data_IF_304049744797
#
_entry.id   IF_304049744797
#
_cell.length_a   1.000
_cell.length_b   1.000
_cell.length_c   1.000
_cell.angle_alpha   90.00
_cell.angle_beta   90.00
_cell.angle_gamma   90.00
#
_symmetry.space_group_name_H-M   'P 1'
#
loop_
_entity.id
_entity.type
_entity.pdbx_description
1 polymer ?
#
# COMPACT_ATOMS: atom_id res chain seq x y z
N UNK A 1 48.14 67.07 -12.66
CA UNK A 1 47.01 67.40 -11.61
C UNK A 1 45.73 66.92 -12.86
N UNK A 2 45.66 67.43 -13.91
CA UNK A 2 44.84 67.80 -14.91
C UNK A 2 44.40 66.03 -15.94
N UNK A 3 44.93 65.65 -15.75
CA UNK A 3 44.99 64.20 -16.60
C UNK A 3 44.46 62.88 -15.80
N UNK A 4 44.54 62.72 -14.39
CA UNK A 4 44.56 61.78 -13.20
C UNK A 4 43.45 61.90 -11.93
N UNK A 5 43.17 63.44 -11.97
CA UNK A 5 41.77 63.56 -11.30
C UNK A 5 41.13 63.02 -12.00
N UNK A 6 39.81 62.61 -11.78
CA UNK A 6 38.47 61.74 -12.35
C UNK A 6 38.81 61.98 -13.66
N UNK A 7 40.13 60.37 -13.36
CA UNK A 7 40.55 60.02 -15.59
C UNK A 7 39.42 59.25 -15.63
N UNK A 8 39.15 59.36 -16.63
CA UNK A 8 38.17 59.29 -17.96
C UNK A 8 38.87 59.33 -19.43
N UNK A 9 38.54 58.07 -19.45
CA UNK A 9 39.02 57.69 -21.47
C UNK A 9 37.96 57.30 -22.40
N UNK A 10 38.45 57.70 -23.54
CA UNK A 10 37.17 57.57 -24.30
C UNK A 10 37.04 56.00 -25.11
N UNK A 11 38.36 55.58 -24.82
CA UNK A 11 38.05 53.95 -25.38
C UNK A 11 39.26 53.22 -24.69
N UNK A 12 39.26 52.24 -24.93
CA UNK A 12 40.07 51.03 -24.51
C UNK A 12 40.52 49.89 -25.33
N UNK A 13 39.89 50.68 -26.74
CA UNK A 13 39.98 49.00 -27.71
C UNK A 13 41.35 49.52 -28.79
N UNK A 14 41.84 50.97 -28.56
CA UNK A 14 42.17 51.19 -29.76
C UNK A 14 44.07 51.14 -29.64
N UNK A 15 44.73 50.74 -30.51
CA UNK A 15 45.89 50.23 -30.54
C UNK A 15 46.60 51.57 -31.23
N UNK A 16 45.88 52.35 -31.90
CA UNK A 16 46.99 53.07 -32.78
C UNK A 16 46.64 54.72 -32.72
N UNK A 17 47.13 55.63 -32.52
CA UNK A 17 46.75 57.14 -32.18
C UNK A 17 45.98 57.55 -33.25
N UNK A 18 44.69 58.33 -32.79
CA UNK A 18 43.79 58.92 -33.51
C UNK A 18 44.02 59.72 -34.97
N UNK A 19 44.06 60.04 -35.76
CA UNK A 19 44.62 61.04 -36.95
C UNK A 19 44.62 62.32 -36.47
N UNK A 20 43.29 63.18 -36.03
CA UNK A 20 43.51 64.11 -35.47
C UNK A 20 42.25 64.05 -33.93
N UNK A 21 43.72 63.84 -32.63
CA UNK A 21 43.15 64.15 -31.51
C UNK A 21 43.07 65.14 -31.56
N UNK A 22 41.85 65.84 -29.54
CA UNK A 22 41.60 66.99 -29.77
C UNK A 22 42.18 66.99 -27.98
N UNK A 23 42.92 68.04 -27.51
CA UNK A 23 43.33 68.25 -26.31
C UNK A 23 42.55 67.65 -25.09
N UNK A 24 42.96 66.73 -24.13
CA UNK A 24 42.23 66.25 -23.33
C UNK A 24 41.99 65.12 -23.70
N UNK A 25 41.89 64.70 -25.02
CA UNK A 25 42.02 63.38 -25.21
C UNK A 25 42.72 62.19 -24.72
N UNK A 26 42.26 60.93 -23.83
CA UNK A 26 42.90 59.96 -23.17
C UNK A 26 42.24 58.89 -23.71
N UNK A 27 42.80 57.80 -24.30
CA UNK A 27 42.53 56.33 -24.54
C UNK A 27 43.37 55.52 -23.74
N UNK A 28 42.83 54.27 -23.38
CA UNK A 28 43.31 53.64 -22.71
C UNK A 28 44.23 52.49 -23.53
N UNK A 29 45.57 52.36 -23.70
CA UNK A 29 45.65 51.73 -24.89
C UNK A 29 45.35 49.97 -25.03
N UNK A 30 45.10 49.55 -25.97
CA UNK A 30 44.93 48.45 -26.37
C UNK A 30 46.25 47.51 -26.16
N UNK A 31 46.64 46.13 -26.26
CA UNK A 31 47.74 45.68 -26.12
C UNK A 31 47.90 45.66 -27.70
N UNK A 32 48.80 45.28 -28.31
CA UNK A 32 49.31 45.63 -29.76
C UNK A 32 49.15 46.53 -30.27
N UNK A 33 49.90 47.80 -28.96
CA UNK A 33 50.05 49.24 -29.69
C UNK A 33 51.20 49.19 -30.49
N UNK A 34 50.43 50.39 -31.35
CA UNK A 34 51.20 50.97 -32.68
C UNK A 34 51.57 52.06 -33.26
N UNK A 35 52.74 52.65 -34.28
CA UNK A 35 52.69 54.13 -34.20
C UNK A 35 53.85 54.68 -32.84
N UNK A 36 53.66 56.35 -32.71
CA UNK A 36 53.96 56.59 -31.67
C UNK A 36 53.45 55.88 -30.35
N UNK A 37 52.54 54.85 -30.66
CA UNK A 37 51.84 54.32 -29.16
C UNK A 37 52.79 53.12 -28.92
N UNK A 38 53.64 52.25 -29.89
CA UNK A 38 54.05 51.50 -29.66
C UNK A 38 54.93 51.21 -28.19
N UNK A 39 54.14 50.22 -27.83
CA UNK A 39 55.09 49.24 -26.11
C UNK A 39 54.07 50.06 -24.97
N UNK A 40 53.06 50.99 -25.26
CA UNK A 40 52.04 51.48 -24.41
C UNK A 40 51.05 50.73 -24.10
N UNK A 41 50.96 49.53 -24.47
CA UNK A 41 50.20 48.57 -24.26
C UNK A 41 49.47 48.97 -22.60
N UNK A 42 48.40 48.77 -22.81
CA UNK A 42 47.47 49.25 -21.07
C UNK A 42 48.21 50.04 -20.57
N UNK A 43 48.74 51.11 -20.80
CA UNK A 43 48.75 53.05 -20.63
C UNK A 43 47.81 53.44 -20.83
N UNK A 44 47.87 54.53 -20.56
CA UNK A 44 46.87 55.58 -21.45
C UNK A 44 47.87 56.65 -21.56
N UNK A 45 47.07 56.87 -22.83
CA UNK A 45 47.38 58.02 -24.13
C UNK A 45 46.70 59.66 -24.00
N UNK A 46 47.83 60.19 -23.24
CA UNK A 46 46.82 61.55 -23.28
C UNK A 46 47.40 62.29 -23.73
N UNK A 47 46.50 63.24 -25.09
CA UNK A 47 46.73 64.39 -25.37
C UNK A 47 46.57 65.56 -25.16
N UNK A 48 47.82 66.30 -25.33
CA UNK A 48 47.81 67.73 -25.09
C UNK A 48 48.60 68.50 -25.13
N UNK A 49 49.12 70.07 -25.18
CA UNK A 49 49.73 70.75 -26.41
C UNK A 49 50.59 70.26 -27.55
N UNK A 50 49.63 69.49 -28.42
CA UNK A 50 50.32 68.75 -29.75
C UNK A 50 51.22 67.67 -29.16
N UNK A 51 51.31 67.14 -27.95
CA UNK A 51 52.15 65.40 -28.06
C UNK A 51 50.73 64.79 -27.15
N UNK A 52 51.46 63.39 -27.88
CA UNK A 52 51.29 62.13 -26.70
C UNK A 52 52.10 62.12 -25.49
N UNK A 53 50.93 62.16 -23.95
CA UNK A 53 52.07 61.61 -23.10
C UNK A 53 51.29 60.42 -22.59
N UNK A 54 52.29 59.22 -22.25
CA UNK A 54 52.06 57.96 -21.97
C UNK A 54 51.91 58.58 -20.15
N UNK A 55 50.57 57.94 -19.70
CA UNK A 55 51.01 57.73 -18.08
C UNK A 55 50.45 56.25 -17.92
N UNK A 56 51.64 56.17 -16.82
CA UNK A 56 51.96 54.73 -16.65
C UNK A 56 51.09 54.28 -15.56
N UNK A 57 50.10 53.16 -15.33
CA UNK A 57 48.88 52.92 -14.16
C UNK A 57 49.46 52.35 -12.99
N UNK A 58 49.57 52.32 -12.10
CA UNK A 58 49.97 52.00 -10.72
C UNK A 58 48.44 51.62 -10.19
N UNK A 59 49.08 50.33 -9.24
CA UNK A 59 47.69 49.86 -8.65
C UNK A 59 46.94 50.41 -8.03
N UNK A 60 45.66 50.13 -8.00
CA UNK A 60 44.56 50.91 -7.69
C UNK A 60 44.44 51.74 -8.22
N UNK A 61 44.70 52.38 -9.58
CA UNK A 61 44.38 53.73 -10.46
C UNK A 61 42.50 53.34 -10.68
N UNK A 62 41.68 54.13 -11.28
CA UNK A 62 40.84 54.22 -11.64
C UNK A 62 40.39 54.71 -12.84
N UNK A 63 39.80 54.26 -14.11
CA UNK A 63 39.84 55.04 -15.03
C UNK A 63 37.94 54.57 -15.48
N UNK A 64 37.20 55.61 -15.64
CA UNK A 64 36.23 55.48 -15.96
C UNK A 64 36.22 55.52 -17.87
N UNK A 65 35.76 54.07 -18.57
CA UNK A 65 36.02 53.93 -20.27
C UNK A 65 34.33 54.70 -21.00
N UNK A 66 34.24 56.06 -21.34
CA UNK A 66 33.38 56.08 -21.63
C UNK A 66 32.54 55.62 -22.66
N UNK A 67 33.24 54.68 -23.92
CA UNK A 67 32.24 54.05 -24.53
C UNK A 67 31.67 53.15 -23.82
N UNK A 68 31.91 52.40 -22.93
CA UNK A 68 31.97 51.01 -21.76
C UNK A 68 30.59 51.58 -20.95
N UNK A 69 30.85 53.06 -20.86
CA UNK A 69 29.96 52.80 -19.45
C UNK A 69 30.30 52.37 -18.14
N UNK A 70 31.59 52.02 -18.22
CA UNK A 70 32.34 51.13 -16.64
C UNK A 70 33.55 52.30 -15.92
N UNK A 71 33.92 51.53 -15.28
CA UNK A 71 34.94 51.53 -14.31
C UNK A 71 35.72 50.26 -14.56
N UNK A 72 36.99 50.76 -14.54
CA UNK A 72 38.20 49.78 -14.58
C UNK A 72 39.32 50.17 -13.77
N UNK A 73 39.91 49.32 -13.08
CA UNK A 73 40.92 49.23 -11.93
C UNK A 73 42.10 48.41 -12.12
N UNK A 74 43.22 49.31 -12.26
CA UNK A 74 44.75 48.29 -12.40
C UNK A 74 44.88 47.69 -11.27
N UNK A 75 45.15 46.41 -11.47
CA UNK A 75 45.79 45.49 -10.84
C UNK A 75 46.93 45.71 -10.28
N UNK A 76 47.96 45.76 -10.92
CA UNK A 76 49.54 45.88 -11.18
C UNK A 76 49.62 44.51 -12.30
N UNK A 77 48.69 44.18 -12.95
CA UNK A 77 49.51 43.55 -13.87
C UNK A 77 48.37 43.73 -15.18
N UNK A 78 46.65 43.74 -15.11
CA UNK A 78 45.46 44.25 -15.71
C UNK A 78 44.80 45.05 -15.54
N UNK A 79 43.81 45.55 -16.45
CA UNK A 79 42.97 46.49 -16.05
C UNK A 79 41.36 45.44 -15.72
N UNK A 80 41.25 45.36 -14.50
CA UNK A 80 39.31 45.31 -14.28
C UNK A 80 38.68 45.67 -14.34
N UNK A 81 37.36 45.54 -14.80
CA UNK A 81 36.07 45.97 -14.42
C UNK A 81 35.51 45.93 -12.77
N UNK A 82 34.87 46.83 -12.66
CA UNK A 82 35.09 47.21 -11.34
C UNK A 82 33.19 47.57 -10.93
N UNK A 83 33.11 46.43 -10.05
CA UNK A 83 31.36 46.34 -9.18
C UNK A 83 30.82 44.98 -10.14
N UNK A 84 31.55 44.16 -10.97
CA UNK A 84 31.15 43.11 -11.67
C UNK A 84 30.92 41.87 -10.23
N UNK A 85 29.88 41.00 -10.42
CA UNK A 85 30.09 40.24 -9.19
C UNK A 85 31.24 38.91 -9.85
N UNK A 86 32.15 38.64 -8.51
CA UNK A 86 32.88 37.86 -8.34
C UNK A 86 32.52 36.06 -7.76
N UNK A 87 33.17 35.22 -9.12
CA UNK A 87 32.93 33.68 -7.53
C UNK A 87 33.91 34.15 -6.34
N UNK A 88 33.01 33.73 -5.11
CA UNK A 88 33.62 33.52 -4.32
C UNK A 88 34.35 31.76 -3.53
N UNK A 89 35.50 31.58 -3.44
CA UNK A 89 36.12 30.33 -3.05
C UNK A 89 35.25 29.96 -1.65
N UNK A 90 34.70 28.76 -1.71
CA UNK A 90 34.03 28.18 -0.40
C UNK A 90 35.36 28.17 0.78
N UNK A 91 36.68 27.82 0.04
CA UNK A 91 37.27 28.12 1.44
C UNK A 91 37.19 29.86 2.01
N UNK A 92 36.79 31.00 1.70
CA UNK A 92 37.13 32.38 1.79
C UNK A 92 35.51 32.79 2.68
N UNK A 93 34.37 32.14 2.05
CA UNK A 93 33.06 32.06 2.32
C UNK A 93 32.42 31.44 3.38
N UNK A 94 32.52 32.20 4.76
CA UNK A 94 31.61 31.10 5.92
C UNK A 94 30.16 32.53 6.45
N UNK A 95 29.70 31.89 6.90
CA UNK A 95 28.83 32.50 8.15
C UNK A 95 29.15 32.27 9.54
N UNK A 96 29.11 32.99 10.23
CA UNK A 96 30.20 33.40 11.71
C UNK A 96 29.21 34.41 12.38
N UNK A 97 29.26 34.01 14.09
CA UNK A 97 28.65 34.36 14.80
C UNK A 97 29.25 35.35 15.37
N UNK A 98 28.69 36.85 15.71
CA UNK A 98 29.14 37.71 16.17
C UNK A 98 29.78 38.02 17.32
N UNK A 99 28.97 37.02 18.01
CA UNK A 99 29.23 37.29 20.09
C UNK A 99 30.14 36.51 19.77
N UNK A 100 30.46 34.96 19.00
CA UNK A 100 31.25 33.97 19.45
C UNK A 100 31.34 33.05 18.02
N UNK A 101 32.83 34.01 17.30
CA UNK A 101 33.50 33.62 16.34
C UNK A 101 33.75 32.31 16.12
N UNK A 102 33.50 31.28 16.89
CA UNK A 102 33.99 30.39 16.89
C UNK A 102 32.48 29.06 15.89
N UNK A 103 31.87 29.77 16.16
CA UNK A 103 30.06 28.98 15.47
C UNK A 103 30.19 29.92 13.76
N UNK A 104 30.68 28.62 13.33
CA UNK A 104 30.49 28.64 11.74
C UNK A 104 29.87 28.38 11.20
N UNK A 105 29.17 28.92 9.96
CA UNK A 105 28.42 27.73 8.92
C UNK A 105 29.61 28.04 7.47
N UNK A 106 29.48 27.05 6.91
CA UNK A 106 30.90 26.63 6.18
C UNK A 106 29.74 25.75 4.96
N UNK A 107 30.23 26.04 3.66
CA UNK A 107 29.54 26.01 2.16
C UNK A 107 30.36 25.47 1.41
N UNK A 108 31.08 23.31 1.81
CA UNK A 108 31.59 23.09 0.91
C UNK A 108 31.37 22.28 -0.42
N UNK A 109 31.98 22.69 -1.70
CA UNK A 109 32.27 22.69 -2.61
C UNK A 109 33.28 20.96 -3.25
N UNK A 110 33.84 20.55 -2.00
CA UNK A 110 34.28 19.18 -2.13
C UNK A 110 33.97 17.85 -2.69
N UNK A 111 32.35 17.91 -2.68
CA UNK A 111 31.37 16.79 -3.04
C UNK A 111 30.86 17.06 -4.57
N UNK A 112 31.06 18.23 -4.98
CA UNK A 112 30.95 18.34 -6.90
C UNK A 112 31.66 17.46 -7.46
N UNK A 113 31.19 16.42 -8.03
CA UNK A 113 31.96 15.57 -9.39
C UNK A 113 32.05 16.44 -10.14
N UNK A 114 33.12 16.73 -10.74
CA UNK A 114 33.27 17.29 -12.18
C UNK A 114 32.57 19.11 -12.71
N UNK A 115 33.27 19.60 -13.41
CA UNK A 115 32.60 20.94 -13.40
C UNK A 115 31.22 21.05 -13.70
N UNK A 116 30.01 20.98 -12.83
CA UNK A 116 29.01 21.25 -12.70
C UNK A 116 28.28 22.20 -11.89
N UNK A 117 27.74 22.90 -12.17
CA UNK A 117 27.06 24.19 -11.53
C UNK A 117 25.86 23.67 -10.58
N UNK A 118 25.79 23.56 -9.11
CA UNK A 118 24.18 23.26 -8.51
C UNK A 118 23.84 24.69 -8.04
N UNK A 119 22.75 24.41 -8.37
CA UNK A 119 21.63 25.85 -7.80
C UNK A 119 20.69 25.19 -6.67
N UNK A 120 20.89 26.00 -5.37
CA UNK A 120 19.88 26.06 -4.69
C UNK A 120 18.87 27.28 -4.30
N UNK A 121 17.31 26.93 -5.29
CA UNK A 121 16.80 28.07 -5.24
C UNK A 121 15.86 28.18 -4.30
N UNK A 122 15.79 29.19 -3.38
CA UNK A 122 15.13 29.91 -2.39
C UNK A 122 13.56 29.89 -2.64
N UNK A 123 12.82 29.29 -1.87
CA UNK A 123 11.39 29.64 -2.12
C UNK A 123 11.15 30.80 -1.79
N UNK A 124 9.69 31.55 -2.45
CA UNK A 124 9.34 32.59 -1.60
C UNK A 124 8.79 32.55 -0.41
N UNK A 125 8.91 31.76 0.63
CA UNK A 125 8.46 31.49 2.02
C UNK A 125 9.28 31.33 2.86
N UNK A 126 9.47 31.53 3.91
CA UNK A 126 10.75 30.82 4.62
C UNK A 126 10.30 29.19 4.66
N UNK A 127 11.69 28.43 5.15
CA UNK A 127 11.78 27.30 5.09
C UNK A 127 12.99 26.73 6.06
N UNK A 128 12.91 25.70 6.51
CA UNK A 128 14.02 24.74 7.12
C UNK A 128 14.59 24.27 6.06
N UNK A 129 16.01 24.01 6.38
CA UNK A 129 17.15 23.36 5.23
C UNK A 129 17.41 21.82 6.54
N UNK A 130 16.87 20.57 6.01
CA UNK A 130 16.87 19.59 6.17
C UNK A 130 18.59 18.92 6.62
N UNK A 131 18.74 18.98 8.18
CA UNK A 131 20.15 18.03 8.20
C UNK A 131 20.56 16.82 8.41
N UNK A 132 21.69 16.08 8.60
CA UNK A 132 22.01 14.44 8.35
C UNK A 132 21.65 13.91 9.52
N UNK A 133 21.70 14.21 10.69
CA UNK A 133 21.35 14.19 12.15
C UNK A 133 20.56 15.38 12.93
N UNK A 134 20.16 14.79 13.87
CA UNK A 134 19.06 14.73 15.20
C UNK A 134 17.52 15.18 14.40
N UNK A 135 16.95 15.33 15.46
CA UNK A 135 15.62 15.62 15.05
C UNK A 135 14.96 17.18 14.74
N UNK A 136 14.46 16.72 13.80
CA UNK A 136 13.98 17.94 13.11
C UNK A 136 12.21 18.14 13.07
N UNK A 137 12.11 19.25 13.00
CA UNK A 137 9.96 19.25 12.92
C UNK A 137 9.92 20.19 12.18
N UNK A 138 9.63 19.54 10.75
CA UNK A 138 8.68 19.90 9.41
C UNK A 138 7.57 20.50 9.61
N UNK A 139 7.04 21.79 10.00
CA UNK A 139 6.00 22.18 9.96
C UNK A 139 5.39 22.74 8.22
N UNK A 140 3.40 22.50 8.32
CA UNK A 140 2.88 22.32 7.43
C UNK A 140 2.89 21.48 6.54
N UNK A 141 2.53 20.88 5.31
CA UNK A 141 2.60 20.31 4.20
C UNK A 141 3.64 20.05 4.01
N UNK A 142 4.42 18.87 3.76
CA UNK A 142 5.52 18.38 2.54
C UNK A 142 5.00 17.50 2.15
N UNK A 143 5.22 17.33 0.64
CA UNK A 143 5.42 17.22 -0.93
C UNK A 143 6.86 16.34 -1.16
N UNK A 144 6.68 15.36 -1.70
CA UNK A 144 7.21 14.40 -2.03
C UNK A 144 7.41 14.19 -3.19
N UNK A 145 7.66 14.60 -4.72
CA UNK A 145 7.26 14.21 -6.13
C UNK A 145 7.94 12.69 -6.57
N UNK A 146 8.81 11.93 -5.27
CA UNK A 146 9.18 10.83 -5.67
C UNK A 146 9.38 9.71 -4.95
N UNK A 147 9.81 9.03 -4.13
CA UNK A 147 9.85 8.16 -3.61
C UNK A 147 10.16 8.39 -2.12
N UNK A 148 9.60 8.11 -1.05
CA UNK A 148 9.88 8.21 0.29
C UNK A 148 10.34 7.21 1.09
N UNK A 149 12.01 6.87 1.15
CA UNK A 149 12.11 5.78 2.02
C UNK A 149 12.63 5.89 3.10
N UNK A 150 11.78 5.30 4.35
CA UNK A 150 11.71 5.46 5.66
C UNK A 150 12.56 3.84 5.87
N UNK A 151 14.12 4.08 6.63
CA UNK A 151 14.74 3.12 7.35
C UNK A 151 14.21 2.75 8.37
N UNK A 152 13.53 3.42 9.31
CA UNK A 152 13.19 3.07 10.59
C UNK A 152 11.43 3.40 10.58
N UNK A 153 10.92 3.48 12.02
CA UNK A 153 9.95 3.48 12.45
C UNK A 153 9.58 4.54 11.68
N UNK A 154 7.49 4.63 10.71
CA UNK A 154 6.43 5.49 10.31
C UNK A 154 5.75 5.57 12.13
N UNK A 155 5.91 6.98 12.48
CA UNK A 155 5.02 6.83 13.89
C UNK A 155 3.67 8.14 13.44
N UNK A 156 2.22 7.98 12.70
CA UNK A 156 1.20 8.94 12.68
C UNK A 156 0.65 9.29 13.63
N UNK A 157 0.69 10.02 14.46
CA UNK A 157 0.16 10.96 15.71
C UNK A 157 -1.27 10.94 15.85
N UNK A 158 -1.06 11.80 14.43
CA UNK A 158 -2.60 12.97 14.13
C UNK A 158 -3.92 11.57 14.28
N UNK A 159 -5.15 12.02 14.50
CA UNK A 159 -6.06 11.59 14.25
C UNK A 159 -6.93 10.42 12.75
N UNK A 160 -6.19 10.99 11.91
CA UNK A 160 -6.12 10.04 10.86
C UNK A 160 -4.84 9.93 9.79
N UNK A 161 -4.65 8.66 9.13
CA UNK A 161 -3.94 8.64 8.21
C UNK A 161 -4.08 7.73 6.63
N UNK A 162 -3.89 8.59 5.67
CA UNK A 162 -4.54 8.27 4.26
C UNK A 162 -3.34 7.88 3.85
N UNK A 163 -3.69 6.55 3.72
CA UNK A 163 -2.53 5.83 2.44
C UNK A 163 -3.05 5.64 1.09
N UNK A 164 -2.38 6.74 0.50
CA UNK A 164 -2.98 6.45 -0.99
C UNK A 164 -4.09 6.69 -1.75
N UNK A 165 -4.61 8.28 -1.74
CA UNK A 165 -5.92 8.46 -2.97
C UNK A 165 -5.74 8.13 -4.15
N UNK A 166 -5.49 7.27 -4.71
CA UNK A 166 -4.96 7.31 -5.84
C UNK A 166 -6.18 6.97 -7.28
N UNK A 167 -6.57 7.49 -7.69
CA UNK A 167 -7.60 7.30 -8.89
C UNK A 167 -7.86 5.94 -9.29
N UNK A 168 -6.35 5.22 -9.55
CA UNK A 168 -6.07 4.86 -10.64
C UNK A 168 -5.64 3.17 -9.25
N UNK A 169 -5.41 1.93 -10.07
CA UNK A 169 -4.67 0.86 -9.60
C UNK A 169 -3.35 1.23 -8.48
N UNK A 170 -3.57 1.05 -7.36
CA UNK A 170 -2.52 1.30 -6.04
C UNK A 170 -2.52 0.40 -5.63
N UNK A 171 -0.99 -0.46 -5.40
CA UNK A 171 -0.31 -1.31 -4.83
C UNK A 171 0.30 -1.08 -3.58
N UNK A 172 -0.24 -1.16 -2.40
CA UNK A 172 0.67 -1.57 -0.86
C UNK A 172 0.68 -2.80 -0.55
N UNK A 173 2.13 -2.98 -0.54
CA UNK A 173 3.32 -3.87 -0.39
C UNK A 173 2.89 -3.91 1.37
N UNK A 174 2.67 -4.65 2.33
CA UNK A 174 3.00 -4.59 3.62
C UNK A 174 3.90 -6.03 3.75
N UNK A 175 5.69 -5.34 3.71
CA UNK A 175 6.81 -6.48 4.31
C UNK A 175 6.93 -7.70 2.99
N UNK A 176 6.99 -6.79 1.95
CA UNK A 176 7.55 -7.87 0.76
C UNK A 176 9.46 -7.83 0.49
N UNK A 177 9.79 -8.63 1.37
CA UNK A 177 11.10 -8.87 0.91
C UNK A 177 11.90 -10.44 1.74
N UNK A 178 12.89 -10.82 1.24
CA UNK A 178 13.00 -12.43 1.47
C UNK A 178 13.58 -11.73 2.75
N UNK A 179 13.05 -12.47 4.25
CA UNK A 179 13.88 -12.10 5.38
C UNK A 179 14.58 -13.55 5.35
N UNK A 180 15.50 -13.61 5.33
CA UNK A 180 16.88 -14.91 5.64
C UNK A 180 16.53 -15.00 7.22
N UNK A 181 15.90 -14.09 7.74
CA UNK A 181 16.25 -13.94 9.47
C UNK A 181 14.48 -13.31 9.94
N UNK A 182 13.66 -14.03 10.40
CA UNK A 182 12.55 -13.56 10.77
C UNK A 182 11.43 -14.06 9.94
N UNK A 183 10.52 -15.00 10.70
CA UNK A 183 9.52 -15.90 9.88
C UNK A 183 8.14 -15.05 9.89
N UNK A 184 7.88 -14.45 10.88
CA UNK A 184 6.34 -13.68 11.16
C UNK A 184 6.34 -12.68 10.68
N UNK A 185 5.29 -11.95 9.52
CA UNK A 185 5.46 -9.94 9.17
C UNK A 185 3.87 -10.16 9.56
N UNK A 186 3.63 -9.19 10.78
CA UNK A 186 2.15 -8.80 11.64
C UNK A 186 1.49 -7.81 11.08
N UNK A 187 0.18 -7.63 10.35
CA UNK A 187 -0.57 -6.59 10.16
C UNK A 187 -1.29 -5.85 11.56
N UNK A 188 -0.91 -5.97 12.45
CA UNK A 188 -1.82 -5.39 13.54
C UNK A 188 -3.03 -4.07 13.16
N UNK A 189 -4.20 -4.65 13.27
CA UNK A 189 -5.53 -3.74 12.95
C UNK A 189 -5.89 -3.74 14.07
N UNK A 190 -6.04 -2.70 15.00
CA UNK A 190 -7.13 -1.89 16.19
C UNK A 190 -6.44 -1.29 17.42
N UNK A 191 -7.60 -1.46 18.05
CA UNK A 191 -7.04 -0.21 19.11
C UNK A 191 -6.22 -1.08 19.97
N UNK A 192 -5.28 0.06 20.68
CA UNK A 192 -4.71 -1.02 21.95
C UNK A 192 -5.25 -1.32 23.14
N UNK A 193 -6.72 -1.58 22.85
CA UNK A 193 -7.31 -1.90 24.27
C UNK A 193 -8.10 -0.87 25.33
N UNK A 194 -8.13 0.23 24.83
CA UNK A 194 -9.04 0.86 25.85
C UNK A 194 -10.47 0.25 25.95
N UNK A 195 -11.06 0.29 27.05
CA UNK A 195 -12.69 -0.23 27.20
C UNK A 195 -13.44 0.73 26.18
N UNK A 196 -14.59 -0.53 25.91
CA UNK A 196 -15.20 -0.02 24.74
C UNK A 196 -14.90 0.68 23.14
N UNK A 197 -13.62 0.17 22.83
CA UNK A 197 -12.79 1.07 21.45
C UNK A 197 -13.18 -0.23 20.41
N UNK A 198 -14.12 0.19 19.20
CA UNK A 198 -14.02 -0.31 18.21
C UNK A 198 -13.22 -0.85 17.09
N UNK A 199 -12.94 -1.49 16.87
CA UNK A 199 -12.11 -1.66 15.20
C UNK A 199 -12.99 -1.99 14.10
N UNK A 200 -13.36 -1.08 13.18
CA UNK A 200 -13.73 -1.10 11.62
C UNK A 200 -12.90 -1.50 10.97
N UNK A 201 -12.77 -2.68 10.33
CA UNK A 201 -11.82 -3.04 8.66
C UNK A 201 -12.95 -3.50 7.81
N UNK A 202 -13.01 -2.27 6.87
CA UNK A 202 -13.90 -2.48 5.86
C UNK A 202 -13.23 -2.82 4.50
N UNK A 203 -13.25 -3.94 4.28
CA UNK A 203 -12.86 -4.66 2.83
C UNK A 203 -13.48 -4.59 1.60
N UNK A 204 -13.46 -3.98 0.87
CA UNK A 204 -14.23 -3.87 -0.61
C UNK A 204 -14.45 -2.07 -0.50
N UNK A 205 -15.16 -1.96 -1.77
CA UNK A 205 -16.08 -0.83 -2.42
C UNK A 205 -16.78 -0.37 -1.72
N UNK A 206 -16.69 0.77 -1.08
CA UNK A 206 -18.02 1.81 -0.28
C UNK A 206 -19.32 2.03 -1.30
N UNK A 207 -18.79 1.86 -2.58
CA UNK A 207 -19.98 2.35 -3.68
C UNK A 207 -21.00 1.42 -3.62
N UNK A 208 -22.25 1.43 -3.35
CA UNK A 208 -22.93 0.74 -3.82
C UNK A 208 -22.87 -0.33 -5.46
N UNK A 209 -22.73 -1.56 -5.83
CA UNK A 209 -22.51 -2.08 -7.19
C UNK A 209 -21.77 -2.20 -7.47
N UNK A 210 -20.11 -1.42 -7.17
CA UNK A 210 -18.88 -1.66 -7.06
C UNK A 210 -18.61 -3.35 -6.62
N UNK A 211 -18.45 -3.71 -7.29
CA UNK A 211 -17.78 -5.72 -7.33
C UNK A 211 -16.57 -5.32 -6.39
N UNK A 212 -16.08 -6.19 -5.56
CA UNK A 212 -14.97 -6.50 -4.69
C UNK A 212 -14.73 -7.96 -4.61
N UNK A 213 -13.52 -8.53 -4.50
CA UNK A 213 -12.68 -9.94 -4.43
C UNK A 213 -12.21 -9.96 -3.07
N UNK A 214 -11.99 -10.25 -1.32
CA UNK A 214 -11.37 -10.34 -0.72
C UNK A 214 -10.73 -11.64 -0.81
N UNK A 215 -9.54 -11.53 -1.10
CA UNK A 215 -8.47 -12.91 -1.73
C UNK A 215 -7.75 -13.50 -0.31
N UNK A 216 -8.14 -14.65 -0.18
CA UNK A 216 -7.27 -15.34 1.39
C UNK A 216 -6.40 -16.25 0.95
N UNK A 217 -5.08 -16.61 0.49
CA UNK A 217 -4.55 -17.10 -0.03
C UNK A 217 -3.86 -17.77 0.88
N UNK A 218 -4.15 -18.85 2.22
CA UNK A 218 -3.59 -18.74 3.76
C UNK A 218 -4.26 -20.43 3.78
N UNK A 219 -2.81 -21.33 4.25
CA UNK A 219 -3.57 -22.85 4.62
C UNK A 219 -5.02 -22.60 5.63
N UNK A 220 -5.04 -21.27 6.90
CA UNK A 220 -5.73 -20.96 7.55
C UNK A 220 -5.91 -20.21 7.63
N UNK A 221 -7.22 -19.95 8.11
CA UNK A 221 -7.97 -18.57 8.80
C UNK A 221 -8.35 -18.84 10.30
N UNK A 222 -8.17 -18.18 11.36
CA UNK A 222 -8.68 -18.75 12.41
C UNK A 222 -9.55 -17.48 13.12
N UNK A 223 -10.39 -17.54 13.62
CA UNK A 223 -10.88 -16.70 14.50
C UNK A 223 -11.03 -16.69 15.83
N UNK A 224 -11.14 -15.29 16.60
CA UNK A 224 -11.10 -15.45 18.13
C UNK A 224 -12.52 -16.16 18.50
N UNK A 225 -12.39 -16.61 20.24
CA UNK A 225 -13.17 -17.59 20.16
C UNK A 225 -14.91 -16.98 20.63
N UNK A 226 -15.04 -15.62 20.60
CA UNK A 226 -16.15 -14.99 20.98
C UNK A 226 -16.40 -14.43 19.61
N UNK A 227 -16.58 -14.96 18.32
CA UNK A 227 -17.04 -14.05 17.43
C UNK A 227 -18.73 -14.83 17.25
N UNK A 228 -19.32 -13.70 17.97
CA UNK A 228 -20.78 -14.10 17.38
C UNK A 228 -21.62 -14.20 16.11
N UNK A 229 -21.12 -13.82 15.25
CA UNK A 229 -21.82 -14.12 13.90
C UNK A 229 -20.79 -13.62 12.46
N UNK A 230 -20.41 -14.95 11.97
CA UNK A 230 -20.33 -14.72 10.02
C UNK A 230 -21.43 -14.54 9.42
N UNK A 231 -21.77 -13.51 8.49
CA UNK A 231 -22.69 -13.25 7.66
C UNK A 231 -22.73 -13.23 6.79
N UNK A 232 -23.65 -14.32 5.23
CA UNK A 232 -23.39 -13.89 4.73
C UNK A 232 -24.82 -13.56 3.71
N UNK A 233 -25.57 -12.54 4.24
CA UNK A 233 -27.18 -12.02 3.96
C UNK A 233 -27.55 -12.73 2.57
N UNK A 234 -26.69 -12.43 1.79
CA UNK A 234 -27.08 -12.40 -0.01
C UNK A 234 -26.31 -12.86 -0.72
N UNK A 235 -25.51 -13.86 -0.09
CA UNK A 235 -24.21 -14.75 -0.58
C UNK A 235 -24.63 -16.19 -0.71
N UNK A 236 -23.83 -16.71 -1.58
CA UNK A 236 -23.77 -18.34 -1.30
C UNK A 236 -22.51 -18.79 -0.45
N UNK A 237 -22.82 -19.27 0.40
CA UNK A 237 -21.43 -19.77 0.91
C UNK A 237 -21.46 -21.54 -0.04
N UNK A 238 -19.86 -21.92 -0.37
CA UNK A 238 -19.70 -23.39 -0.24
C UNK A 238 -18.52 -23.60 0.03
N UNK A 239 -18.42 -24.70 0.57
CA UNK A 239 -17.75 -25.37 1.69
C UNK A 239 -17.92 -26.61 1.32
N UNK A 240 -16.18 -27.68 1.03
CA UNK A 240 -16.18 -28.30 0.81
C UNK A 240 -16.48 -29.29 2.05
N UNK A 241 -16.01 -29.11 3.29
CA UNK A 241 -16.39 -29.56 4.62
C UNK A 241 -16.94 -28.39 5.71
N UNK A 242 -17.83 -29.02 6.08
CA UNK A 242 -18.81 -28.19 7.54
C UNK A 242 -18.83 -29.04 8.40
N UNK A 243 -18.14 -28.91 9.45
CA UNK A 243 -18.18 -29.45 10.48
C UNK A 243 -19.09 -28.32 11.80
N UNK A 244 -19.92 -28.93 12.51
CA UNK A 244 -20.52 -28.45 13.60
C UNK A 244 -20.88 -28.89 15.02
N UNK A 245 -20.32 -27.93 16.06
CA UNK A 245 -20.67 -27.82 17.23
C UNK A 245 -19.56 -28.86 17.53
N UNK A 246 -18.41 -28.48 17.27
CA UNK A 246 -16.93 -29.61 17.29
C UNK A 246 -17.12 -30.97 16.94
N UNK A 247 -17.43 -31.38 15.75
CA UNK A 247 -17.77 -32.12 15.10
C UNK A 247 -16.40 -32.00 13.97
N UNK A 248 -15.52 -32.71 13.75
CA UNK A 248 -14.67 -32.62 12.39
C UNK A 248 -15.34 -33.46 10.66
N UNK A 249 -15.79 -32.98 9.76
CA UNK A 249 -16.15 -33.38 8.91
C UNK A 249 -15.09 -33.87 7.65
N UNK A 250 -15.48 -34.69 7.19
CA UNK A 250 -14.38 -36.01 6.34
C UNK A 250 -15.31 -36.06 5.05
N UNK A 251 -14.35 -36.96 4.60
CA UNK A 251 -14.63 -37.00 2.79
C UNK A 251 -15.79 -37.58 2.55
N UNK A 252 -16.21 -38.14 3.66
CA UNK A 252 -17.27 -39.08 3.41
C UNK A 252 -18.45 -38.09 4.18
N UNK A 253 -18.37 -37.93 5.26
CA UNK A 253 -19.15 -36.82 6.11
C UNK A 253 -19.07 -35.26 5.78
N UNK A 254 -19.22 -35.39 5.01
CA UNK A 254 -19.21 -33.42 4.42
C UNK A 254 -19.61 -32.55 5.17
N UNK A 255 -20.74 -32.65 5.57
CA UNK A 255 -21.46 -32.24 6.12
C UNK A 255 -21.71 -32.79 8.15
N UNK A 256 -20.98 -32.13 8.58
CA UNK A 256 -20.80 -33.31 10.42
C UNK A 256 -21.20 -32.34 11.37
N UNK A 257 -22.28 -33.33 12.54
CA UNK A 257 -23.08 -32.36 13.16
C UNK A 257 -22.89 -33.06 14.70
N UNK A 258 -22.07 -32.90 15.82
CA UNK A 258 -22.18 -33.10 17.27
C UNK A 258 -22.98 -32.03 17.89
N UNK A 259 -24.00 -32.62 18.03
CA UNK A 259 -25.57 -31.52 18.91
C UNK A 259 -25.87 -32.28 19.66
N UNK A 260 -26.53 -31.95 20.46
CA UNK A 260 -27.64 -32.43 21.56
C UNK A 260 -29.18 -32.48 20.07
N UNK A 261 -29.39 -31.57 19.35
CA UNK A 261 -30.48 -31.57 18.59
C UNK A 261 -30.04 -30.54 17.42
N UNK A 262 -30.89 -30.94 16.90
CA UNK A 262 -30.48 -30.16 15.19
C UNK A 262 -32.30 -29.90 15.06
N UNK A 263 -32.24 -28.46 14.62
CA UNK A 263 -33.72 -27.76 14.20
C UNK A 263 -33.59 -27.40 12.79
N UNK A 264 -34.54 -27.75 11.62
CA UNK A 264 -34.36 -27.65 10.22
C UNK A 264 -36.29 -27.03 10.21
N UNK A 265 -36.21 -25.66 9.74
CA UNK A 265 -37.64 -24.97 10.24
C UNK A 265 -37.69 -24.23 9.19
N UNK A 266 -39.43 -24.38 8.57
CA UNK A 266 -39.80 -23.38 7.21
C UNK A 266 -40.07 -21.84 7.97
N UNK A 267 -39.25 -21.12 7.08
CA UNK A 267 -40.27 -19.55 6.95
C UNK A 267 -41.80 -19.42 6.65
N UNK A 268 -42.51 -20.22 6.06
CA UNK A 268 -43.64 -19.74 5.26
C UNK A 268 -44.15 -21.16 4.76
N UNK A 269 -44.48 -21.75 3.76
CA UNK A 269 -45.40 -23.12 3.01
C UNK A 269 -45.01 -24.00 3.80
N UNK A 270 -44.09 -24.34 3.49
CA UNK A 270 -43.20 -25.82 3.95
C UNK A 270 -41.82 -25.86 4.15
N UNK A 271 -41.39 -27.17 4.35
CA UNK A 271 -40.16 -27.86 4.07
C UNK A 271 -39.92 -29.13 3.38
N UNK A 272 -38.75 -29.41 2.60
CA UNK A 272 -38.38 -30.15 2.01
C UNK A 272 -37.11 -30.99 2.12
N UNK A 273 -36.70 -31.96 2.10
CA UNK A 273 -35.67 -32.59 2.00
C UNK A 273 -35.12 -33.76 0.95
N UNK A 274 -34.66 -33.75 0.43
CA UNK A 274 -34.21 -34.24 -0.53
C UNK A 274 -33.33 -35.78 -0.87
N UNK A 275 -33.79 -36.68 -0.53
CA UNK A 275 -32.56 -37.82 -0.35
C UNK A 275 -32.34 -38.69 -1.94
N UNK A 276 -31.31 -38.29 -2.42
CA UNK A 276 -31.33 -39.16 -3.68
C UNK A 276 -29.92 -40.13 -4.06
N UNK A 277 -30.70 -41.24 -4.66
CA UNK A 277 -29.59 -42.51 -4.80
C UNK A 277 -29.08 -42.52 -6.50
N UNK A 278 -27.64 -42.62 -6.67
CA UNK A 278 -27.15 -42.55 -7.97
C UNK A 278 -28.01 -43.91 -8.83
N UNK A 279 -28.27 -45.06 -8.75
CA UNK A 279 -28.60 -45.70 -9.48
C UNK A 279 -29.72 -46.76 -8.18
N UNK A 280 -30.21 -47.48 -9.24
CA UNK A 280 -31.70 -48.36 -8.54
C UNK A 280 -31.52 -49.25 -7.55
N UNK A 281 -30.05 -49.68 -7.39
CA UNK A 281 -29.23 -50.66 -6.72
C UNK A 281 -28.46 -50.15 -5.67
N UNK A 282 -28.82 -48.68 -4.92
CA UNK A 282 -27.67 -47.70 -4.24
C UNK A 282 -28.84 -47.55 -3.11
N UNK A 283 -28.39 -46.80 -1.72
CA UNK A 283 -29.07 -46.95 -1.03
C UNK A 283 -29.60 -44.95 -0.61
N UNK A 284 -30.90 -44.42 -0.53
CA UNK A 284 -31.05 -43.11 -0.15
C UNK A 284 -31.71 -43.48 1.18
N UNK A 285 -31.29 -43.40 2.01
CA UNK A 285 -31.74 -43.86 3.59
C UNK A 285 -31.46 -42.02 5.01
N UNK A 286 -32.41 -42.72 5.56
CA UNK A 286 -32.33 -42.42 7.15
C UNK A 286 -31.46 -43.46 7.81
N UNK A 287 -30.06 -43.61 8.29
CA UNK A 287 -29.81 -44.62 9.54
C UNK A 287 -30.13 -44.49 10.83
N UNK A 288 -30.53 -45.31 11.85
CA UNK A 288 -30.19 -45.21 13.21
C UNK A 288 -30.03 -46.08 13.63
N UNK A 289 -28.77 -45.53 14.41
CA UNK A 289 -27.64 -46.39 15.27
C UNK A 289 -27.72 -45.80 16.72
N UNK A 290 -26.60 -47.05 17.08
CA UNK A 290 -26.10 -47.22 18.74
C UNK A 290 -24.79 -47.71 18.73
N UNK A 291 -23.91 -46.72 19.04
CA UNK A 291 -22.31 -46.69 19.32
C UNK A 291 -21.86 -46.81 17.36
N UNK A 292 -22.48 -46.17 16.24
CA UNK A 292 -21.85 -46.45 15.29
C UNK A 292 -22.33 -47.45 14.53
N UNK A 293 -22.91 -48.48 15.20
CA UNK A 293 -23.81 -49.55 14.62
C UNK A 293 -25.14 -49.54 14.02
N UNK A 294 -25.48 -49.80 12.67
CA UNK A 294 -26.85 -49.20 12.58
C UNK A 294 -28.16 -50.64 13.30
N UNK A 295 -29.00 -49.73 13.89
CA UNK A 295 -30.13 -50.75 14.04
C UNK A 295 -31.77 -50.21 13.13
N UNK A 296 -31.49 -49.32 12.60
CA UNK A 296 -32.84 -49.62 11.65
C UNK A 296 -32.60 -48.64 10.53
N UNK A 297 -32.90 -48.13 9.29
CA UNK A 297 -32.93 -48.13 7.99
C UNK A 297 -34.45 -47.61 7.56
N UNK A 298 -34.39 -46.15 7.30
CA UNK A 298 -35.39 -46.06 6.25
C UNK A 298 -35.45 -45.41 5.01
N UNK A 299 -35.99 -46.06 4.00
CA UNK A 299 -35.74 -45.48 2.38
C UNK A 299 -36.03 -46.36 1.60
N UNK A 300 -35.15 -46.26 0.43
CA UNK A 300 -34.87 -47.09 -0.93
C UNK A 300 -33.83 -47.82 -0.68
N UNK A 301 -33.49 -49.13 -0.18
CA UNK A 301 -32.65 -49.89 0.49
C UNK A 301 -32.40 -51.09 -0.77
N UNK A 302 -31.13 -50.96 -1.72
CA UNK A 302 -30.90 -51.74 -2.12
C UNK A 302 -31.56 -52.07 -3.75
N UNK A 303 -32.68 -50.84 -3.53
CA UNK A 303 -33.58 -51.11 -4.85
C UNK A 303 -34.71 -49.96 -4.63
N UNK A 304 -35.76 -49.94 -5.70
CA UNK A 304 -36.45 -48.70 -5.59
C UNK A 304 -37.74 -48.69 -4.99
N UNK A 305 -38.19 -49.78 -4.43
CA UNK A 305 -39.22 -50.19 -3.42
C UNK A 305 -38.57 -49.12 -1.60
N UNK A 306 -40.13 -48.72 -1.23
CA UNK A 306 -39.58 -47.77 0.23
C UNK A 306 -39.59 -49.08 1.23
N UNK A 307 -38.90 -48.95 1.95
CA UNK A 307 -38.72 -50.05 3.03
C UNK A 307 -37.79 -49.70 4.43
N UNK A 308 -38.36 -50.54 5.06
CA UNK A 308 -37.86 -50.04 6.94
C UNK A 308 -37.24 -51.99 7.26
N UNK A 309 -35.99 -51.14 7.35
CA UNK A 309 -34.65 -52.84 7.67
C UNK A 309 -34.46 -52.60 9.19
N UNK A 310 -34.31 -53.53 10.07
CA UNK A 310 -34.02 -53.48 11.39
C UNK A 310 -32.95 -54.37 11.24
N UNK A 311 -32.10 -54.16 12.23
CA UNK A 311 -30.82 -54.88 12.55
C UNK A 311 -30.17 -55.27 14.13
N UNK A 312 -29.93 -56.73 14.72
CA UNK A 312 -29.78 -56.50 16.05
C UNK A 312 -28.35 -56.18 16.18
N UNK A 313 -27.41 -56.73 14.90
CA UNK A 313 -25.96 -56.60 15.49
C UNK A 313 -25.83 -55.43 14.33
N UNK A 314 -26.79 -55.01 13.16
CA UNK A 314 -25.76 -54.08 12.14
C UNK A 314 -25.15 -54.69 10.86
N UNK A 315 -24.83 -55.65 10.73
CA UNK A 315 -24.86 -56.42 9.66
C UNK A 315 -25.26 -57.14 8.89
N UNK A 316 -26.29 -58.34 9.59
CA UNK A 316 -27.65 -58.83 9.29
C UNK A 316 -28.98 -58.08 9.28
N UNK A 317 -29.18 -57.46 8.16
CA UNK A 317 -30.62 -56.81 8.39
C UNK A 317 -32.56 -57.65 7.63
N UNK A 318 -33.06 -57.57 8.59
CA UNK A 318 -34.56 -58.17 7.86
C UNK A 318 -34.90 -57.21 7.65
N UNK A 319 -35.88 -56.97 6.30
CA UNK A 319 -37.24 -56.19 5.52
C UNK A 319 -38.19 -56.79 7.17
N UNK A 320 -38.73 -55.46 7.62
CA UNK A 320 -39.60 -55.53 8.33
C UNK A 320 -40.88 -54.87 7.63
N UNK A 321 -40.85 -54.10 6.92
CA UNK A 321 -42.10 -53.44 5.97
C UNK A 321 -41.57 -53.08 4.52
N UNK A 322 -42.22 -53.52 3.51
CA UNK A 322 -41.73 -53.19 2.23
C UNK A 322 -43.10 -52.70 1.49
N UNK A 323 -42.57 -51.23 0.48
CA UNK A 323 -43.63 -50.59 0.08
C UNK A 323 -43.14 -51.41 -1.87
N UNK A 324 -44.14 -52.18 -2.63
CA UNK A 324 -43.58 -52.35 -3.79
C UNK A 324 -44.41 -50.54 -4.62
N UNK A 325 -43.28 -50.63 -5.19
CA UNK A 325 -43.22 -49.39 -5.93
C UNK A 325 -44.10 -49.16 -6.96
N UNK A 326 -44.30 -50.14 -7.40
CA UNK A 326 -45.41 -50.25 -9.01
C UNK A 326 -47.01 -50.15 -8.47
N UNK A 327 -47.26 -51.16 -7.35
CA UNK A 327 -48.44 -50.88 -7.02
C UNK A 327 -48.78 -50.22 -5.51
N UNK A 328 -47.92 -49.89 -4.66
CA UNK A 328 -48.30 -49.56 -3.17
C UNK A 328 -48.07 -50.07 -2.46
N UNK A 329 -48.23 -51.51 -2.56
CA UNK A 329 -48.89 -52.15 -1.75
C UNK A 329 -47.95 -52.49 -0.73
N UNK A 330 -48.28 -52.93 0.70
CA UNK A 330 -47.46 -53.12 1.97
C UNK A 330 -46.85 -54.36 1.67
N UNK A 331 -45.94 -55.06 1.52
CA UNK A 331 -45.48 -56.76 2.61
C UNK A 331 -45.02 -56.48 3.49
N UNK A 332 -45.31 -57.34 4.28
CA UNK A 332 -44.55 -57.99 5.83
C UNK A 332 -43.46 -58.97 5.59
N UNK A 333 -42.34 -59.01 4.93
CA UNK A 333 -41.82 -60.14 4.69
C UNK A 333 -41.45 -61.39 6.17
N UNK A 334 -41.28 -61.02 6.99
CA UNK A 334 -41.27 -61.51 8.23
C UNK A 334 -42.33 -61.70 8.77
N UNK A 335 -42.40 -62.85 9.07
CA UNK A 335 -44.04 -63.93 9.82
C UNK A 335 -44.25 -62.46 11.01
N UNK A 336 -45.75 -61.86 11.25
CA UNK A 336 -46.47 -61.32 12.20
C UNK A 336 -46.29 -62.34 13.17
N UNK A 337 -45.72 -61.96 14.30
CA UNK A 337 -46.09 -62.35 15.74
C UNK A 337 -47.28 -61.57 16.10
N UNK A 338 -48.34 -62.16 16.41
CA UNK A 338 -49.34 -61.95 16.66
C UNK A 338 -49.81 -62.44 18.46
N UNK A 339 -49.77 -61.67 19.32
CA UNK A 339 -49.87 -62.31 21.12
C UNK A 339 -51.34 -62.90 20.94
N UNK A 340 -51.34 -64.21 21.70
CA UNK A 340 -52.63 -64.76 22.04
C UNK A 340 -53.33 -64.23 23.09
N UNK A 341 -54.87 -63.59 22.26
CA UNK A 341 -55.88 -63.25 22.98
C UNK A 341 -56.71 -64.21 23.95
N UNK A 342 -56.94 -64.12 25.30
CA UNK A 342 -58.04 -65.10 26.11
C UNK A 342 -59.26 -65.21 25.30
N UNK A 343 -59.88 -64.40 24.53
CA UNK A 343 -61.26 -63.95 23.84
C UNK A 343 -61.18 -63.35 22.70
N UNK A 344 -62.18 -64.16 22.02
CA UNK A 344 -61.84 -63.10 20.38
C UNK A 344 -62.37 -61.37 20.91
N UNK A 345 -62.24 -60.52 20.20
CA UNK A 345 -61.93 -59.48 20.37
C UNK A 345 -63.65 -58.76 19.86
N UNK A 346 -64.08 -57.56 20.12
CA UNK A 346 -65.00 -57.22 19.73
C UNK A 346 -65.17 -57.10 17.89
N UNK A 347 -66.01 -57.75 17.27
CA UNK A 347 -66.20 -56.63 15.95
C UNK A 347 -65.20 -55.74 15.45
N UNK A 348 -64.44 -55.28 14.58
CA UNK A 348 -64.05 -54.16 14.11
C UNK A 348 -65.33 -53.46 13.31
N UNK A 349 -65.19 -51.52 13.74
CA UNK A 349 -66.21 -50.99 13.18
C UNK A 349 -66.27 -51.32 11.66
N UNK A 350 -67.49 -50.86 11.01
CA UNK A 350 -67.18 -51.26 8.79
C UNK A 350 -66.24 -50.60 8.81
N UNK A 351 -65.74 -51.23 7.47
CA UNK A 351 -64.22 -50.57 6.75
C UNK A 351 -63.12 -50.95 7.38
N UNK A 352 -63.39 -51.65 8.61
CA UNK A 352 -61.97 -52.18 9.21
C UNK A 352 -61.67 -53.65 9.42
N UNK A 353 -60.37 -54.40 9.26
CA UNK A 353 -60.21 -56.08 9.52
C UNK A 353 -59.03 -55.80 10.73
N UNK A 354 -59.48 -56.98 11.50
CA UNK A 354 -58.67 -57.50 12.88
C UNK A 354 -58.42 -59.07 12.59
N UNK A 355 -56.63 -58.91 12.54
CA UNK A 355 -56.51 -59.89 12.72
C UNK A 355 -55.59 -60.34 14.48
N UNK A 356 -56.47 -61.58 14.85
CA UNK A 356 -55.40 -61.62 16.62
C UNK A 356 -55.35 -63.25 16.20
N UNK A 357 -54.40 -63.56 17.22
CA UNK A 357 -54.17 -65.02 17.02
C UNK A 357 -54.73 -65.28 18.65
N UNK A 358 -55.33 -65.97 18.61
CA UNK A 358 -55.84 -66.84 19.71
C UNK A 358 -55.11 -68.01 20.20
N UNK A 359 -55.01 -67.97 21.65
CA UNK A 359 -53.96 -69.02 22.57
C UNK A 359 -55.34 -70.83 22.34
N UNK A 360 -54.69 -71.48 21.84
CA UNK A 360 -55.20 -72.76 21.70
C UNK A 360 -55.74 -73.58 23.39
N UNK A 361 -56.71 -73.18 23.39
CA UNK A 361 -57.42 -73.67 24.77
C UNK A 361 -56.83 -75.66 24.84
#
# INVERSE_FOLDING_TARGET
LDAMVQLSVLDRTRTAPPASPADGNRHLVASGATGIWAGWDLNIAFWIDGAWIRLVPRTGWLVWVAAEGLFLVWTGSAWEVVGEPRDVSDAVFSLVNDADPTKKATFSLAGISAGTTRSFTLPNTSSELAILAGTQTFTGNKTFSGTLTASGTVTVSAASASIGTATTTATYGMGTGATTTGVTKTVNLGTGGASGSTTVVNIGSATAGAGGTTVINTPTVTFANAVTQVGMPQANLTAQLLGIGGATADSYNRVSVNTPAVLLNNAGAGIEATVNKAAAGSDAAFAFKTGFSARALIGLLGNDDFSFKVSSDGSAFFDAIKIDRTSGQVELPQPTVLPGLAAAPSPPPTGKATLYARNRA
#
